data_IF_107844756064
#
_entry.id   IF_107844756064
#
_cell.length_a   1.000
_cell.length_b   1.000
_cell.length_c   1.000
_cell.angle_alpha   90.00
_cell.angle_beta   90.00
_cell.angle_gamma   90.00
#
_symmetry.space_group_name_H-M   'P 1'
#
loop_
_entity.id
_entity.type
_entity.pdbx_description
1 polymer ?
#
# COMPACT_ATOMS: atom_id res chain seq x y z
N UNK A 1 -8.86 16.74 2.39
CA UNK A 1 -9.77 16.31 1.74
C UNK A 1 -9.62 15.68 0.20
N UNK A 2 -8.92 16.08 -0.56
CA UNK A 2 -9.06 16.07 -2.37
C UNK A 2 -8.07 14.51 -2.35
N UNK A 3 -7.40 14.06 -1.47
CA UNK A 3 -6.70 12.79 -1.93
C UNK A 3 -7.44 11.81 -1.34
N UNK A 4 -8.53 11.60 -0.51
CA UNK A 4 -9.19 10.77 -0.49
C UNK A 4 -10.60 9.99 -1.85
N UNK A 5 -10.41 11.32 -2.95
CA UNK A 5 -10.90 10.92 -4.11
C UNK A 5 -10.01 9.68 -4.45
N UNK A 6 -8.83 9.31 -4.42
CA UNK A 6 -8.29 8.21 -5.37
C UNK A 6 -7.61 6.99 -4.51
N UNK A 7 -6.01 7.79 -4.36
CA UNK A 7 -4.91 6.90 -3.95
C UNK A 7 -5.31 6.63 -1.83
N UNK A 8 -5.94 7.42 -1.28
CA UNK A 8 -6.14 7.14 0.16
C UNK A 8 -7.18 6.41 0.15
N UNK A 9 -8.26 6.60 -0.64
CA UNK A 9 -9.28 5.34 -0.14
C UNK A 9 -9.21 3.78 -1.35
N UNK A 10 -8.48 4.33 -1.82
CA UNK A 10 -7.91 2.44 -2.88
C UNK A 10 -6.73 2.13 -1.49
N UNK A 11 -6.52 2.63 -0.99
CA UNK A 11 -5.20 1.97 -0.05
C UNK A 11 -5.89 1.60 1.34
N UNK A 12 -6.45 2.57 1.94
CA UNK A 12 -7.51 2.24 2.78
C UNK A 12 -8.72 0.73 2.50
N UNK A 13 -8.78 1.28 1.27
CA UNK A 13 -10.39 0.36 1.00
C UNK A 13 -9.52 -1.17 0.47
N UNK A 14 -8.51 -1.39 0.24
CA UNK A 14 -8.24 -2.61 -0.14
C UNK A 14 -7.74 -3.12 0.73
N UNK A 15 -7.11 -2.98 1.88
CA UNK A 15 -7.64 -3.35 3.01
C UNK A 15 -8.14 -3.69 4.16
N UNK A 16 -9.21 -2.43 4.04
CA UNK A 16 -10.62 -3.04 4.80
C UNK A 16 -11.59 -3.23 3.82
N UNK A 17 -12.05 -3.53 2.84
CA UNK A 17 -13.18 -3.90 2.12
C UNK A 17 -12.75 -5.18 1.57
N UNK A 18 -11.70 -5.14 0.79
CA UNK A 18 -11.13 -6.13 -0.76
C UNK A 18 -10.52 -6.96 0.52
N UNK A 19 -9.23 -6.99 1.28
CA UNK A 19 -8.91 -7.80 2.05
C UNK A 19 -9.39 -8.81 3.22
N UNK A 20 -10.46 -7.11 4.08
CA UNK A 20 -10.82 -7.10 5.23
C UNK A 20 -9.54 -7.67 6.65
N UNK A 21 -8.21 -7.26 6.39
CA UNK A 21 -7.72 -7.43 7.02
C UNK A 21 -8.46 -7.54 8.53
N UNK A 22 -7.68 -8.22 9.46
CA UNK A 22 -8.72 -8.65 11.10
C UNK A 22 -7.69 -8.14 11.82
N UNK A 23 -7.72 -7.73 13.63
CA UNK A 23 -6.74 -7.72 14.63
C UNK A 23 -6.15 -8.54 15.14
N UNK A 24 -4.91 -8.15 15.03
CA UNK A 24 -4.04 -8.83 15.53
C UNK A 24 -3.16 -9.82 13.93
N UNK A 25 -3.02 -9.60 12.75
CA UNK A 25 -3.06 -9.85 11.83
C UNK A 25 -1.91 -9.52 11.54
N UNK A 26 -0.88 -10.12 10.73
CA UNK A 26 0.21 -9.83 10.20
C UNK A 26 -0.21 -9.16 8.57
N UNK A 27 1.06 -8.34 8.63
CA UNK A 27 0.62 -7.60 6.71
C UNK A 27 2.23 -7.06 6.31
N UNK A 28 2.03 -7.58 4.91
CA UNK A 28 2.92 -7.34 3.66
C UNK A 28 2.61 -6.03 3.09
N UNK A 29 3.60 -4.99 2.73
CA UNK A 29 2.97 -4.04 1.41
C UNK A 29 4.04 -3.94 0.47
N UNK A 30 4.19 -4.45 -0.72
CA UNK A 30 5.04 -4.18 -1.49
C UNK A 30 4.79 -3.10 -2.48
N UNK A 31 5.56 -2.06 -2.21
CA UNK A 31 5.58 -0.43 -3.08
C UNK A 31 5.00 0.13 -1.91
N UNK A 32 5.92 1.47 -1.24
CA UNK A 32 5.48 2.37 -0.49
C UNK A 32 5.29 3.71 -0.76
N UNK A 33 4.49 3.63 -1.51
CA UNK A 33 4.03 5.07 -2.66
C UNK A 33 2.69 5.55 -1.74
N UNK A 34 2.34 6.65 -2.54
CA UNK A 34 0.79 7.09 -1.52
C UNK A 34 -0.06 5.89 -1.59
N UNK A 35 -0.44 5.15 -2.48
CA UNK A 35 -1.03 4.01 -2.56
C UNK A 35 -0.87 3.01 -0.87
N UNK A 36 0.46 2.74 -1.04
CA UNK A 36 1.02 1.62 -0.49
C UNK A 36 0.91 2.11 1.16
N UNK A 37 1.35 3.24 1.71
CA UNK A 37 1.10 4.14 2.57
C UNK A 37 -0.30 3.74 3.23
N UNK A 38 -0.98 4.53 2.32
CA UNK A 38 -2.71 4.48 2.65
C UNK A 38 -3.07 2.98 2.79
N UNK A 39 -2.65 1.80 2.32
CA UNK A 39 -2.84 0.42 2.93
C UNK A 39 -2.20 0.20 4.48
N UNK A 40 -0.98 0.43 4.69
CA UNK A 40 -0.31 0.34 5.77
C UNK A 40 -1.34 1.48 6.86
N UNK A 41 -1.95 2.60 6.28
CA UNK A 41 -2.89 3.23 7.29
C UNK A 41 -3.82 2.47 7.25
N UNK A 42 -4.46 1.82 6.24
CA UNK A 42 -5.91 1.15 6.61
C UNK A 42 -5.30 -0.11 7.26
N UNK A 43 -4.72 -0.93 7.15
CA UNK A 43 -3.83 -1.86 8.30
C UNK A 43 -4.16 -2.07 9.19
N UNK A 44 -3.38 -0.65 9.84
CA UNK A 44 -3.35 -0.27 11.05
C UNK A 44 -5.04 0.07 11.36
N UNK A 45 -5.42 0.67 11.24
CA UNK A 45 -6.99 0.71 11.71
C UNK A 45 -7.84 -0.57 11.22
N UNK A 46 -7.57 -1.22 10.85
CA UNK A 46 -7.87 -2.36 10.88
C UNK A 46 -7.68 -3.14 12.28
N UNK A 47 -6.68 -2.82 13.18
CA UNK A 47 -5.92 -3.67 13.96
C UNK A 47 -4.91 -5.12 13.67
N UNK A 48 -4.35 -4.32 12.42
CA UNK A 48 -3.20 -5.45 12.21
C UNK A 48 -1.91 -4.97 13.30
N UNK A 49 -1.39 -5.99 13.66
CA UNK A 49 -0.16 -6.00 15.05
C UNK A 49 1.69 -6.15 14.50
N UNK A 50 1.27 -6.85 12.95
CA UNK A 50 2.38 -6.64 12.30
C UNK A 50 2.41 -5.99 11.16
N UNK A 51 3.15 -4.83 10.60
CA UNK A 51 2.92 -4.35 9.53
C UNK A 51 4.39 -4.37 8.47
N UNK A 52 4.69 -5.14 7.61
CA UNK A 52 5.98 -4.91 6.95
C UNK A 52 5.91 -4.32 5.68
N UNK A 53 6.65 -3.01 5.84
CA UNK A 53 6.58 -2.32 4.59
C UNK A 53 8.04 -2.61 3.56
N UNK A 54 7.77 -2.98 2.23
CA UNK A 54 8.29 -3.25 1.37
C UNK A 54 8.76 -2.48 0.45
N UNK A 55 10.15 -1.52 -0.15
CA UNK A 55 10.38 -1.15 -1.08
C UNK A 55 11.69 -1.02 -1.68
N UNK A 56 12.38 -0.69 -2.63
CA UNK A 56 13.92 -0.55 -2.95
C UNK A 56 14.35 0.57 -2.39
N UNK A 57 13.29 1.68 -2.09
CA UNK A 57 13.98 3.23 -1.74
C UNK A 57 13.98 3.17 -0.08
N UNK A 58 14.75 3.10 0.55
CA UNK A 58 15.17 3.64 2.12
C UNK A 58 14.25 4.56 2.81
N UNK A 59 13.91 6.23 1.76
CA UNK A 59 13.56 6.96 2.19
C UNK A 59 12.07 6.68 2.14
N UNK A 60 11.45 5.49 1.63
CA UNK A 60 9.86 5.85 1.11
C UNK A 60 9.82 4.51 2.42
N UNK A 61 10.70 3.75 2.53
CA UNK A 61 10.41 2.77 3.80
C UNK A 61 10.34 3.61 5.17
N UNK A 62 11.12 4.32 5.30
CA UNK A 62 11.31 5.75 6.69
C UNK A 62 9.76 6.15 6.86
N UNK A 63 9.47 6.76 5.65
CA UNK A 63 7.99 7.30 5.53
C UNK A 63 7.13 6.49 6.03
N UNK A 64 6.96 5.18 5.58
CA UNK A 64 5.86 4.16 5.79
C UNK A 64 5.94 3.77 7.27
N UNK A 65 6.81 4.09 8.34
CA UNK A 65 6.97 4.43 9.39
C UNK A 65 6.07 4.59 9.82
N UNK A 66 6.04 6.09 9.48
CA UNK A 66 5.12 7.28 10.07
C UNK A 66 3.90 6.90 9.56
N UNK A 67 3.35 6.42 8.91
CA UNK A 67 1.97 5.88 8.08
C UNK A 67 1.98 4.56 9.30
N UNK A 68 2.66 3.91 10.22
CA UNK A 68 2.30 3.04 10.94
C UNK A 68 2.58 1.02 10.42
N UNK A 69 3.95 1.43 9.97
CA UNK A 69 4.81 0.26 9.46
C UNK A 69 5.29 -0.19 10.86
N UNK A 70 5.48 -1.17 11.43
CA UNK A 70 6.39 -2.08 12.54
C UNK A 70 7.60 -2.41 11.96
N UNK A 71 7.39 -2.70 10.68
CA UNK A 71 9.16 -3.16 10.40
C UNK A 71 9.31 -3.19 8.79
N UNK A 72 10.21 -2.90 8.44
CA UNK A 72 10.92 -2.42 6.56
C UNK A 72 12.05 -3.52 6.13
N UNK A 73 11.27 -3.59 4.84
CA UNK A 73 12.03 -4.42 4.29
C UNK A 73 12.56 -4.06 2.94
N UNK A 74 14.01 -3.67 2.89
CA UNK A 74 14.54 -3.00 1.40
C UNK A 74 15.07 -4.15 0.52
N UNK A 75 13.82 -4.20 -0.39
CA UNK A 75 13.64 -5.01 -1.45
C UNK A 75 15.30 -5.34 -1.97
N UNK A 76 15.98 -3.83 -2.06
CA UNK A 76 17.28 -3.85 -2.82
C UNK A 76 18.75 -4.81 -2.49
N UNK A 77 18.53 -5.01 -0.94
CA UNK A 77 19.38 -5.62 -0.59
C UNK A 77 19.43 -6.68 -0.37
N UNK A 78 18.14 -7.60 -0.71
CA UNK A 78 17.88 -9.40 -0.71
C UNK A 78 16.63 -9.59 -1.48
N UNK A 79 16.03 -10.94 -1.12
CA UNK A 79 15.14 -11.60 -1.30
C UNK A 79 13.91 -11.11 -0.23
N UNK A 80 12.55 -10.24 -0.52
CA UNK A 80 11.90 -9.53 0.38
C UNK A 80 11.07 -10.75 0.84
N UNK A 81 10.97 -11.94 -0.13
CA UNK A 81 9.89 -13.13 0.48
C UNK A 81 10.59 -13.69 1.89
N UNK A 82 12.28 -13.98 1.98
CA UNK A 82 12.53 -14.58 3.04
C UNK A 82 12.77 -13.79 4.23
N UNK A 83 12.97 -12.47 3.47
CA UNK A 83 13.74 -11.49 4.84
C UNK A 83 11.95 -11.10 5.51
N UNK A 84 10.22 -11.69 4.66
CA UNK A 84 9.37 -11.24 5.27
C UNK A 84 9.19 -12.21 6.15
N UNK A 85 9.48 -13.56 6.03
CA UNK A 85 9.60 -14.76 6.71
C UNK A 85 10.68 -14.95 7.59
N UNK A 86 11.74 -14.27 7.75
CA UNK A 86 12.25 -14.43 9.33
C UNK A 86 11.88 -12.97 9.91
N UNK A 87 10.80 -12.55 9.63
CA UNK A 87 10.35 -11.27 10.73
C UNK A 87 9.08 -12.14 11.26
N UNK A 88 8.33 -13.45 10.48
CA UNK A 88 7.10 -13.94 11.05
C UNK A 88 7.54 -15.28 11.37
N UNK A 89 8.69 -15.43 12.24
CA UNK A 89 9.33 -16.52 12.40
C UNK A 89 8.76 -17.87 11.55
N UNK A 90 9.90 -17.91 10.30
CA UNK A 90 9.34 -18.38 8.63
C UNK A 90 8.21 -18.87 8.78
N UNK A 91 7.02 -18.58 8.64
CA UNK A 91 5.53 -18.64 8.38
C UNK A 91 5.07 -17.68 7.13
N UNK A 92 5.05 -16.11 7.15
CA UNK A 92 4.87 -15.27 6.33
C UNK A 92 3.97 -14.51 7.03
N UNK A 93 3.23 -13.97 6.00
CA UNK A 93 2.29 -13.05 6.82
C UNK A 93 0.55 -13.16 6.27
N UNK A 94 -0.58 -12.86 7.09
CA UNK A 94 -1.44 -12.91 6.78
C UNK A 94 -2.01 -12.47 5.13
N UNK A 95 -1.75 -11.49 5.39
CA UNK A 95 -2.48 -10.44 4.71
C UNK A 95 -1.31 -9.85 3.59
N UNK A 96 -0.76 -10.07 2.20
CA UNK A 96 0.60 -9.44 1.21
C UNK A 96 -0.26 -8.67 0.46
N UNK A 97 0.23 -7.42 0.25
CA UNK A 97 -0.76 -6.25 -0.70
C UNK A 97 0.40 -6.20 -1.62
N UNK A 98 0.02 -6.10 -2.90
CA UNK A 98 1.00 -5.36 -4.28
C UNK A 98 0.44 -4.29 -4.59
N UNK A 99 1.67 -3.28 -4.35
CA UNK A 99 0.47 -1.99 -5.00
C UNK A 99 1.85 -1.11 -5.74
N UNK A 100 2.31 -1.86 -6.72
CA UNK A 100 3.65 -1.28 -7.84
C UNK A 100 2.82 -1.70 -8.79
N UNK A 101 2.47 -2.61 -9.21
CA UNK A 101 1.49 -2.78 -10.39
C UNK A 101 2.73 -3.86 -11.95
N UNK A 102 3.48 -4.48 -10.73
CA UNK A 102 4.90 -5.44 -11.54
C UNK A 102 4.61 -6.97 -11.07
N UNK A 103 4.29 -7.33 -12.43
CA UNK A 103 4.16 -9.14 -12.22
C UNK A 103 5.25 -9.36 -11.41
N UNK A 104 6.67 -9.21 -10.84
CA UNK A 104 7.75 -9.83 -9.96
C UNK A 104 7.28 -9.38 -8.28
N UNK A 105 6.65 -8.43 -8.73
CA UNK A 105 6.28 -7.98 -6.94
C UNK A 105 4.72 -8.83 -6.77
N UNK A 106 4.30 -8.62 -7.34
CA UNK A 106 3.04 -9.24 -7.48
C UNK A 106 3.46 -11.35 -6.89
N UNK A 107 4.17 -11.83 -7.59
CA UNK A 107 4.68 -13.17 -7.42
C UNK A 107 5.19 -13.28 -6.52
N UNK A 108 6.13 -12.00 -5.48
CA UNK A 108 7.01 -11.92 -3.78
C UNK A 108 5.75 -11.62 -3.34
N UNK A 109 4.67 -10.85 -3.57
CA UNK A 109 3.73 -10.39 -2.28
C UNK A 109 2.60 -12.44 -2.27
N UNK A 110 2.61 -13.14 -3.45
CA UNK A 110 1.89 -14.33 -3.34
C UNK A 110 2.63 -15.64 -2.78
N UNK A 111 4.07 -15.11 -3.05
CA UNK A 111 4.43 -16.25 -1.62
C UNK A 111 4.59 -15.87 -0.24
N UNK A 112 5.03 -14.51 -0.22
CA UNK A 112 5.29 -14.36 1.28
C UNK A 112 3.96 -14.06 2.21
N UNK A 113 2.91 -15.19 1.92
CA UNK A 113 1.53 -15.07 2.33
C UNK A 113 2.15 -16.42 3.80
N UNK A 114 1.75 -16.71 4.40
CA UNK A 114 0.99 -17.49 5.71
C UNK A 114 0.20 -18.72 4.59
N UNK A 115 0.07 -19.51 5.13
CA UNK A 115 -1.23 -20.89 5.07
C UNK A 115 -2.17 -20.36 5.22
N UNK A 116 -2.87 -20.56 3.99
CA UNK A 116 -4.53 -19.71 3.76
C UNK A 116 -3.98 -18.47 3.97
N UNK A 117 -3.23 -17.49 3.56
CA UNK A 117 -3.51 -16.27 3.75
C UNK A 117 -4.00 -15.46 2.17
N UNK A 118 -4.09 -14.53 2.39
CA UNK A 118 -4.76 -13.51 1.17
C UNK A 118 -3.40 -12.41 0.82
N UNK A 119 -3.46 -12.83 -0.77
CA UNK A 119 -2.36 -12.22 -1.18
C UNK A 119 -3.58 -10.67 -2.47
N UNK A 120 -3.81 -9.44 -2.22
CA UNK A 120 -4.34 -8.75 -2.81
C UNK A 120 -3.75 -7.77 -3.70
N UNK A 121 -3.90 -7.45 -4.98
CA UNK A 121 -3.23 -6.81 -5.95
C UNK A 121 -4.00 -5.54 -6.24
N UNK A 122 -3.46 -4.14 -5.92
CA UNK A 122 -3.64 -3.12 -6.14
C UNK A 122 -3.14 -2.48 -7.19
N UNK A 123 -1.50 -2.28 -7.76
CA UNK A 123 -1.16 -2.10 -8.25
C UNK A 123 -1.25 -2.36 -9.78
N UNK A 124 -1.67 -1.08 -10.27
CA UNK A 124 -2.06 -0.88 -11.97
C UNK A 124 -0.89 -1.51 -13.34
N UNK A 125 -0.87 -2.89 -13.36
CA UNK A 125 0.22 -3.62 -14.09
C UNK A 125 -0.27 -3.00 -15.37
N UNK A 126 1.01 -2.66 -16.37
CA UNK A 126 1.09 -2.36 -17.87
C UNK A 126 -0.07 -3.40 -19.11
N UNK A 127 -0.55 -3.15 -19.31
CA UNK A 127 -1.72 -3.56 -20.33
C UNK A 127 -1.10 -5.14 -21.33
N UNK A 128 0.40 -4.93 -21.22
CA UNK A 128 0.73 -5.66 -21.50
C UNK A 128 1.61 -6.81 -20.78
N UNK A 129 1.64 -6.25 -19.37
CA UNK A 129 2.42 -7.06 -18.35
C UNK A 129 1.67 -8.48 -17.81
N UNK A 130 3.03 -9.52 -18.40
CA UNK A 130 2.18 -10.98 -17.89
C UNK A 130 3.20 -11.39 -16.86
N UNK A 131 2.66 -12.87 -16.59
CA UNK A 131 3.79 -13.51 -15.47
C UNK A 131 4.02 -14.62 -16.09
N UNK A 132 5.00 -14.74 -16.87
CA UNK A 132 5.36 -15.71 -17.54
C UNK A 132 5.77 -16.82 -16.86
N UNK A 133 5.79 -17.79 -15.40
CA UNK A 133 6.07 -18.40 -14.88
C UNK A 133 5.23 -18.35 -13.52
N UNK A 134 4.18 -19.14 -13.03
CA UNK A 134 3.37 -19.10 -12.18
C UNK A 134 3.84 -20.87 -11.50
N UNK A 135 4.53 -20.21 -9.50
CA UNK A 135 4.70 -21.79 -9.78
C UNK A 135 3.57 -22.24 -9.05
N UNK A 136 2.58 -22.97 -9.94
CA UNK A 136 1.32 -23.46 -8.78
C UNK A 136 0.90 -24.60 -7.98
N UNK A 137 2.18 -25.37 -8.00
CA UNK A 137 2.58 -26.03 -6.69
C UNK A 137 2.63 -25.46 -5.47
N UNK A 138 3.46 -24.70 -5.64
CA UNK A 138 3.93 -23.69 -3.84
C UNK A 138 2.69 -23.00 -4.04
N UNK A 139 1.84 -22.43 -4.91
CA UNK A 139 1.07 -21.68 -4.75
C UNK A 139 -0.46 -22.39 -3.75
N UNK A 140 -0.48 -24.02 -4.60
CA UNK A 140 -1.47 -24.70 -3.89
C UNK A 140 -0.92 -25.24 -2.74
N UNK A 141 0.14 -25.37 -2.40
CA UNK A 141 0.34 -25.58 -0.90
C UNK A 141 0.27 -24.50 -0.31
N UNK A 142 0.55 -23.00 -0.67
CA UNK A 142 0.05 -21.94 0.51
C UNK A 142 -1.07 -22.27 0.92
N UNK A 143 -2.18 -22.57 -0.28
CA UNK A 143 -3.30 -22.33 -0.19
C UNK A 143 -4.14 -20.75 -0.48
N UNK A 144 -5.17 -20.80 0.32
CA UNK A 144 -5.78 -18.75 0.61
C UNK A 144 -6.38 -18.75 -0.71
N UNK A 145 -6.16 -17.18 -0.94
CA UNK A 145 -7.05 -16.54 -2.10
C UNK A 145 -5.74 -15.38 -2.53
N UNK A 146 -6.24 -15.03 -3.90
CA UNK A 146 -5.49 -13.79 -4.80
C UNK A 146 -6.77 -13.13 -5.13
N UNK A 147 -6.85 -11.82 -4.51
CA UNK A 147 -7.80 -10.48 -4.57
C UNK A 147 -7.01 -10.01 -5.80
N UNK A 148 -8.31 -9.27 -6.31
CA UNK A 148 -7.65 -7.76 -6.93
C UNK A 148 -8.95 -6.14 -6.58
N UNK A 149 -7.75 -5.72 -6.29
CA UNK A 149 -8.59 -4.35 -5.37
C UNK A 149 -8.98 -3.03 -6.43
N UNK A 150 -9.99 -3.40 -7.03
CA UNK A 150 -10.54 -2.11 -7.75
C UNK A 150 -10.72 -1.05 -7.04
N UNK A 151 -9.94 0.06 -6.67
CA UNK A 151 -10.20 1.25 -6.58
C UNK A 151 -10.73 1.41 -4.60
N UNK A 152 -9.97 0.20 -4.45
CA UNK A 152 -10.21 -0.48 -2.62
C UNK A 152 -12.05 -0.83 -2.18
N UNK A 153 -12.45 -1.12 -3.80
CA UNK A 153 -13.58 -2.19 -3.18
C UNK A 153 -14.69 -1.13 -2.47
N UNK A 154 -14.77 0.60 -3.18
CA UNK A 154 -15.27 1.38 -2.23
C UNK A 154 -16.25 1.46 -3.10
N UNK A 155 -17.42 1.93 -1.89
CA UNK A 155 -18.30 2.99 -2.47
C UNK A 155 -18.38 4.55 -1.94
N UNK A 156 -18.42 5.36 -2.41
CA UNK A 156 -17.97 6.39 -2.17
C UNK A 156 -18.90 6.90 -1.26
N UNK A 157 -20.12 7.13 -1.21
CA UNK A 157 -21.00 7.58 -0.12
C UNK A 157 -20.75 6.95 0.92
N UNK A 158 -20.40 6.05 1.17
CA UNK A 158 -20.18 5.16 2.31
C UNK A 158 -19.28 5.36 3.03
N UNK A 159 -17.88 5.71 1.92
CA UNK A 159 -16.89 4.95 2.49
C UNK A 159 -15.75 6.72 2.80
N UNK A 160 -16.05 7.52 2.20
CA UNK A 160 -15.31 9.32 2.00
C UNK A 160 -15.93 9.50 3.17
N UNK A 161 -16.98 9.97 3.34
CA UNK A 161 -17.29 10.38 5.26
C UNK A 161 -16.70 9.52 6.16
N UNK A 162 -16.40 8.34 6.46
CA UNK A 162 -15.92 7.28 7.66
C UNK A 162 -14.54 7.60 7.18
N UNK A 163 -13.33 7.74 5.91
CA UNK A 163 -12.54 8.22 5.93
C UNK A 163 -12.06 9.75 6.54
N UNK A 164 -13.05 10.61 5.96
CA UNK A 164 -12.73 11.91 6.37
C UNK A 164 -13.19 12.04 8.26
N UNK A 165 -14.16 11.52 8.36
CA UNK A 165 -14.45 11.09 10.19
C UNK A 165 -13.39 10.68 10.70
N UNK A 166 -12.98 9.56 9.98
CA UNK A 166 -11.30 8.98 10.74
C UNK A 166 -10.25 10.23 10.61
N UNK A 167 -9.82 10.98 9.67
CA UNK A 167 -9.10 11.66 9.45
C UNK A 167 -9.41 13.10 10.90
N UNK A 168 -10.92 13.90 10.85
CA UNK A 168 -10.98 14.56 11.73
C UNK A 168 -10.86 14.20 13.58
N UNK A 169 -11.09 12.33 13.69
CA UNK A 169 -11.07 11.87 15.13
C UNK A 169 -8.79 11.61 15.27
N UNK A 170 -8.28 11.99 14.14
CA UNK A 170 -6.90 12.02 14.08
C UNK A 170 -6.48 10.38 14.03
N UNK A 171 -7.35 9.20 13.92
CA UNK A 171 -6.89 8.22 13.39
C UNK A 171 -6.26 7.77 12.21
N UNK A 172 -6.32 8.70 10.99
CA UNK A 172 -5.10 9.00 9.49
C UNK A 172 -4.95 9.98 9.46
N UNK A 173 -3.90 10.42 9.20
CA UNK A 173 -3.22 11.20 8.85
C UNK A 173 -2.54 11.64 7.36
N UNK A 174 -3.66 12.43 6.87
CA UNK A 174 -3.86 12.78 5.47
C UNK A 174 -2.82 13.86 5.42
N UNK A 175 -2.54 14.83 6.34
CA UNK A 175 -1.63 15.57 6.22
C UNK A 175 -0.11 15.43 5.66
N UNK A 176 0.33 13.88 5.73
CA UNK A 176 1.49 13.82 5.95
C UNK A 176 1.81 13.10 4.08
N UNK A 177 0.38 12.67 3.88
CA UNK A 177 0.13 12.30 2.27
C UNK A 177 1.13 13.56 1.47
N UNK A 178 0.60 15.03 1.49
CA UNK A 178 1.15 15.55 1.25
C UNK A 178 2.95 16.21 1.30
N UNK A 179 3.21 15.96 0.17
CA UNK A 179 4.94 16.38 0.65
C UNK A 179 4.72 17.77 -0.23
N UNK A 180 3.74 18.04 -0.74
CA UNK A 180 4.06 19.89 -1.61
C UNK A 180 2.40 20.16 -2.01
N UNK A 181 2.41 21.21 -1.60
CA UNK A 181 1.41 22.36 -1.87
C UNK A 181 1.87 23.12 -3.25
N UNK A 182 1.10 23.21 -4.44
CA UNK A 182 2.31 23.24 -5.67
C UNK A 182 0.58 24.33 -6.35
N UNK A 183 1.56 25.49 -7.27
CA UNK A 183 0.64 26.28 -8.19
C UNK A 183 -0.02 24.78 -9.54
N UNK A 184 -0.75 25.15 -10.37
CA UNK A 184 -1.20 25.17 -11.15
C UNK A 184 -0.27 24.91 -12.80
N UNK A 185 1.10 26.30 -12.72
CA UNK A 185 2.35 26.16 -13.60
C UNK A 185 3.28 24.71 -13.35
N UNK A 186 3.19 24.49 -12.05
CA UNK A 186 4.14 23.31 -11.39
C UNK A 186 3.67 22.19 -11.63
N UNK A 187 2.67 21.70 -12.31
CA UNK A 187 2.20 20.10 -12.76
C UNK A 187 3.47 19.37 -12.99
N UNK A 188 3.89 19.97 -14.28
CA UNK A 188 5.16 19.40 -15.05
C UNK A 188 6.15 18.85 -13.59
N UNK A 189 6.71 19.71 -13.29
CA UNK A 189 7.30 19.50 -12.16
C UNK A 189 7.30 18.68 -11.51
N UNK A 190 6.15 18.62 -10.78
CA UNK A 190 5.77 18.10 -9.73
C UNK A 190 5.15 16.69 -10.16
N UNK A 191 4.52 16.49 -11.64
CA UNK A 191 5.10 14.81 -12.24
C UNK A 191 6.57 14.36 -12.35
N UNK A 192 7.50 15.25 -12.55
CA UNK A 192 9.20 14.94 -12.59
C UNK A 192 9.43 14.23 -11.25
N UNK A 193 8.89 15.42 -10.23
CA UNK A 193 9.31 14.61 -8.99
C UNK A 193 8.85 13.34 -8.09
N UNK A 194 7.51 13.16 -8.88
CA UNK A 194 7.15 12.01 -8.47
C UNK A 194 7.65 10.95 -8.90
N UNK A 195 8.11 10.93 -10.55
CA UNK A 195 8.48 10.25 -11.38
C UNK A 195 10.05 9.38 -10.77
N UNK A 196 10.99 10.32 -9.95
CA UNK A 196 12.05 10.52 -9.05
C UNK A 196 11.98 10.08 -7.88
N UNK A 197 10.67 9.89 -7.58
CA UNK A 197 9.87 9.28 -6.10
C UNK A 197 10.33 10.56 -4.97
N UNK A 198 10.28 11.71 -5.19
CA UNK A 198 11.55 12.51 -4.30
C UNK A 198 9.87 13.01 -3.26
N UNK A 199 8.46 12.85 -3.57
CA UNK A 199 6.64 13.49 -3.44
C UNK A 199 6.07 11.55 -3.00
N UNK A 200 5.37 12.17 -1.80
CA UNK A 200 4.32 11.03 -1.81
C UNK A 200 2.98 11.28 -3.13
N UNK A 201 2.74 12.72 -2.37
CA UNK A 201 1.56 13.51 -3.05
C UNK A 201 2.03 14.77 -3.57
N UNK A 202 1.54 15.47 -4.46
CA UNK A 202 1.69 16.79 -4.26
C UNK A 202 0.40 17.48 -4.93
N UNK A 203 -0.27 18.26 -4.01
CA UNK A 203 -1.31 19.06 -4.30
C UNK A 203 -1.55 20.55 -4.70
N UNK A 204 -2.65 20.78 -5.71
CA UNK A 204 -2.43 21.77 -6.53
C UNK A 204 -3.44 22.77 -5.62
N UNK A 205 -3.02 24.52 -5.51
CA UNK A 205 -4.17 25.64 -4.32
C UNK A 205 -4.58 26.10 -5.85
N UNK A 206 -5.43 26.22 -5.49
CA UNK A 206 -5.84 27.55 -6.32
C UNK A 206 -6.56 28.44 -5.88
N UNK A 207 -6.37 29.84 -6.21
CA UNK A 207 -6.51 31.55 -5.06
C UNK A 207 -6.66 31.26 -4.37
N UNK A 208 -5.19 31.49 -3.51
CA UNK A 208 -5.09 32.23 -2.31
C UNK A 208 -5.73 31.71 -0.91
N UNK A 209 -5.66 30.06 -0.81
CA UNK A 209 -6.11 29.27 0.16
C UNK A 209 -4.79 28.91 0.74
N UNK A 210 -3.52 29.72 1.19
CA UNK A 210 -2.68 29.51 2.70
C UNK A 210 -3.82 29.37 3.58
N UNK A 211 -3.75 28.30 3.87
CA UNK A 211 -4.11 27.54 5.03
C UNK A 211 -3.32 26.87 5.78
#
# INVERSE_FOLDING_TARGET
MSLIGCGVMTGIGAAINTAKVEPGSSVAVFGCGGVGDSIIMGARQAGATTIIAVDLDPKKLEWAKEFGATHTVNASEGDPVEAIKAITDGFGVNFAFEAVGNPATTLQAMLSRDLAGVCTVVGVAGPSSVMDELPLGRLYDLGGSIRFSWYGDCLPTRDFPTVAAWYEQGRVDLDRVVSRKIGLDDVEEAFAAMERGETLRSVIMFDGSEG
#
